data_IF_663686233657
#
_entry.id   IF_663686233657
#
_cell.length_a   1.000
_cell.length_b   1.000
_cell.length_c   1.000
_cell.angle_alpha   90.00
_cell.angle_beta   90.00
_cell.angle_gamma   90.00
#
_symmetry.space_group_name_H-M   'P 1'
#
loop_
_entity.id
_entity.type
_entity.pdbx_description
1 polymer ?
#
# COMPACT_ATOMS: atom_id res chain seq x y z
N UNK A 1 -1.99 -6.99 18.68
CA UNK A 1 -2.17 -6.71 17.36
C UNK A 1 -3.20 -7.00 16.69
N UNK A 2 -3.96 -5.97 16.24
CA UNK A 2 -5.34 -6.29 15.59
C UNK A 2 -5.32 -7.14 14.50
N UNK A 3 -6.23 -7.93 13.79
CA UNK A 3 -6.27 -8.82 12.82
C UNK A 3 -6.08 -8.00 11.54
N UNK A 4 -6.29 -6.95 11.37
CA UNK A 4 -5.95 -6.09 10.13
C UNK A 4 -4.75 -5.27 10.42
N UNK A 5 -4.10 -5.01 11.39
CA UNK A 5 -2.51 -4.66 11.47
C UNK A 5 -1.90 -5.95 10.75
N UNK A 6 -2.00 -7.25 11.51
CA UNK A 6 -1.45 -8.64 10.47
C UNK A 6 -1.75 -8.94 9.12
N UNK A 7 -3.20 -8.38 8.74
CA UNK A 7 -3.21 -8.49 7.09
C UNK A 7 -2.65 -7.18 6.28
N UNK A 8 -2.45 -6.32 6.59
CA UNK A 8 -1.70 -5.15 6.14
C UNK A 8 0.19 -4.95 6.45
N UNK A 9 0.29 -5.76 7.26
CA UNK A 9 1.82 -5.81 7.53
C UNK A 9 2.28 -7.39 6.41
N UNK A 10 1.21 -8.27 6.29
CA UNK A 10 1.29 -9.18 5.23
C UNK A 10 1.36 -8.42 3.78
N UNK A 11 0.76 -7.73 3.41
CA UNK A 11 0.37 -7.40 2.19
C UNK A 11 1.64 -6.30 1.56
N UNK A 12 1.94 -5.65 2.98
CA UNK A 12 2.89 -4.89 2.76
C UNK A 12 4.15 -5.58 2.47
N UNK A 13 4.49 -6.85 3.32
CA UNK A 13 5.52 -7.74 3.08
C UNK A 13 5.78 -8.39 1.48
N UNK A 14 4.55 -9.24 1.07
CA UNK A 14 4.21 -9.54 -0.13
C UNK A 14 4.41 -8.88 -1.22
N UNK A 15 4.08 -6.95 -1.24
CA UNK A 15 4.14 -6.28 -2.16
C UNK A 15 5.77 -5.78 -2.51
N UNK A 16 6.39 -5.69 -0.87
CA UNK A 16 7.71 -5.50 -1.20
C UNK A 16 8.31 -6.47 -1.80
N UNK A 17 8.42 -7.98 -1.57
CA UNK A 17 8.62 -8.43 -2.49
C UNK A 17 9.10 -8.64 -3.56
N UNK A 18 7.37 -8.26 -4.35
CA UNK A 18 6.92 -8.61 -5.87
C UNK A 18 8.00 -7.21 -6.40
N UNK A 19 7.75 -5.80 -5.80
CA UNK A 19 8.79 -4.64 -5.69
C UNK A 19 10.22 -5.61 -6.20
N UNK A 20 10.84 -5.76 -5.39
CA UNK A 20 12.41 -6.20 -4.88
C UNK A 20 12.51 -7.35 -6.46
N UNK A 21 11.84 -8.49 -6.63
CA UNK A 21 12.22 -8.97 -7.34
C UNK A 21 11.53 -8.34 -8.94
N UNK A 22 11.02 -7.40 -9.09
CA UNK A 22 10.63 -6.50 -10.28
C UNK A 22 11.69 -5.46 -10.20
N UNK A 23 12.40 -4.73 -9.33
CA UNK A 23 13.52 -3.95 -9.32
C UNK A 23 14.74 -4.85 -9.90
N UNK A 24 15.02 -5.93 -10.04
CA UNK A 24 15.99 -6.50 -10.76
C UNK A 24 15.71 -6.95 -11.83
N UNK A 25 14.32 -7.23 -12.21
CA UNK A 25 14.25 -7.41 -13.73
C UNK A 25 13.99 -6.35 -14.65
N UNK A 26 13.84 -5.50 -14.14
CA UNK A 26 13.50 -3.76 -14.63
C UNK A 26 15.09 -3.04 -15.01
N UNK A 27 15.93 -3.57 -14.03
CA UNK A 27 17.01 -3.00 -14.62
C UNK A 27 17.95 -3.96 -15.36
N UNK A 28 17.13 -4.99 -16.30
CA UNK A 28 17.13 -5.58 -17.22
C UNK A 28 17.18 -5.21 -18.85
N UNK A 29 16.14 -4.04 -18.93
CA UNK A 29 16.15 -2.95 -20.07
C UNK A 29 15.13 -2.95 -20.53
N UNK A 30 13.65 -2.60 -19.38
CA UNK A 30 12.58 -2.25 -19.98
C UNK A 30 12.29 -1.42 -19.42
N UNK A 31 11.96 -0.17 -19.98
CA UNK A 31 12.36 1.35 -19.39
C UNK A 31 10.89 1.59 -19.00
N UNK A 32 9.79 1.05 -19.78
CA UNK A 32 8.01 1.24 -19.82
C UNK A 32 7.89 0.78 -18.29
N UNK A 33 8.62 -0.52 -18.18
CA UNK A 33 8.35 -1.47 -16.60
C UNK A 33 9.17 -0.59 -15.06
N UNK A 34 10.27 -0.10 -15.72
CA UNK A 34 10.67 0.74 -14.68
C UNK A 34 9.87 2.19 -14.11
N UNK A 35 9.44 3.16 -15.09
CA UNK A 35 8.19 3.66 -14.96
C UNK A 35 7.36 3.79 -14.47
N UNK A 36 6.54 2.75 -14.36
CA UNK A 36 5.33 1.88 -14.14
C UNK A 36 6.00 1.08 -12.71
N UNK A 37 6.96 0.72 -12.33
CA UNK A 37 7.52 0.23 -11.13
C UNK A 37 7.92 1.19 -10.26
N UNK A 38 8.05 2.79 -10.46
CA UNK A 38 8.24 3.89 -10.04
C UNK A 38 7.22 4.55 -9.64
N UNK A 39 6.02 4.35 -10.55
CA UNK A 39 4.48 5.16 -9.89
C UNK A 39 4.30 3.80 -8.29
N UNK A 40 4.21 2.73 -8.77
CA UNK A 40 3.83 1.58 -7.86
C UNK A 40 4.72 2.07 -6.41
N UNK A 41 6.15 1.81 -6.10
CA UNK A 41 6.77 2.07 -5.47
C UNK A 41 6.46 3.69 -4.84
N UNK A 42 6.12 4.40 -5.05
CA UNK A 42 5.70 5.45 -4.59
C UNK A 42 4.68 5.59 -3.71
N UNK A 43 3.53 5.32 -4.63
CA UNK A 43 2.41 4.90 -3.66
C UNK A 43 2.16 3.73 -2.92
N UNK A 44 3.15 2.66 -2.80
CA UNK A 44 3.54 1.75 -1.64
C UNK A 44 4.05 2.37 -0.31
N UNK A 45 4.44 3.30 -0.31
CA UNK A 45 5.63 4.41 0.24
C UNK A 45 4.34 5.36 0.67
N UNK A 46 3.49 5.56 0.51
CA UNK A 46 2.43 6.73 1.11
C UNK A 46 1.82 6.08 1.43
N UNK A 47 1.43 4.99 1.21
CA UNK A 47 0.39 3.49 1.54
C UNK A 47 0.93 3.37 3.20
N UNK A 48 2.13 3.00 3.08
CA UNK A 48 2.62 2.68 4.21
C UNK A 48 3.00 3.68 5.28
N UNK A 49 3.57 4.92 4.97
CA UNK A 49 3.40 6.04 5.59
C UNK A 49 2.19 6.18 6.36
N UNK A 50 0.53 6.39 5.23
CA UNK A 50 -0.45 6.83 5.88
C UNK A 50 -0.87 5.72 6.96
N UNK A 51 -1.06 4.31 6.56
CA UNK A 51 -0.91 3.30 7.46
C UNK A 51 -0.24 3.57 8.92
N UNK A 52 0.67 3.51 8.72
CA UNK A 52 1.30 4.30 10.05
C UNK A 52 0.94 5.19 10.87
N UNK A 53 0.93 6.13 10.13
CA UNK A 53 0.21 7.05 11.24
C UNK A 53 -0.86 6.87 11.66
N UNK A 54 -2.19 6.39 11.03
CA UNK A 54 -3.49 6.48 11.27
C UNK A 54 -3.20 5.15 12.81
N UNK A 55 -2.33 3.66 12.59
CA UNK A 55 -1.94 2.85 13.39
C UNK A 55 -1.35 3.33 14.74
N UNK A 56 -0.72 4.22 14.74
CA UNK A 56 0.06 5.05 15.89
C UNK A 56 -1.27 6.00 16.93
N UNK A 57 -1.97 6.36 16.54
CA UNK A 57 -3.05 7.04 17.03
C UNK A 57 -3.89 5.69 18.02
N UNK A 58 -3.42 4.70 18.33
CA UNK A 58 -3.71 3.90 19.14
C UNK A 58 -5.06 3.92 20.11
N UNK A 59 -6.45 3.03 18.93
CA UNK A 59 -7.93 3.19 19.39
C UNK A 59 -8.55 4.33 19.90
N UNK A 60 -7.84 5.60 19.12
CA UNK A 60 -8.85 7.03 18.68
C UNK A 60 -9.00 7.08 17.56
N UNK A 61 -10.60 5.79 17.08
CA UNK A 61 -11.17 5.67 15.83
C UNK A 61 -11.72 7.40 15.11
N UNK A 62 -12.23 8.73 16.29
CA UNK A 62 -12.41 10.04 15.89
C UNK A 62 -10.88 10.52 15.14
N UNK A 63 -9.62 9.97 15.54
CA UNK A 63 -8.64 10.64 15.57
C UNK A 63 -7.87 10.15 14.29
N UNK A 64 -8.07 8.45 14.38
CA UNK A 64 -7.70 7.52 13.18
C UNK A 64 -8.47 8.64 11.80
N UNK A 65 -9.47 8.40 11.89
CA UNK A 65 -10.76 8.67 10.69
C UNK A 65 -10.06 10.68 10.47
N UNK A 66 -9.74 11.42 11.35
CA UNK A 66 -9.82 12.42 11.19
C UNK A 66 -8.19 12.29 10.40
N UNK A 67 -7.43 11.79 10.62
CA UNK A 67 -6.36 11.56 9.84
C UNK A 67 -6.18 11.59 8.51
N UNK A 68 -7.14 10.10 8.38
CA UNK A 68 -7.55 9.32 7.08
C UNK A 68 -8.48 10.44 6.18
N UNK A 69 -8.91 11.43 6.69
CA UNK A 69 -9.43 12.42 5.99
C UNK A 69 -8.55 13.42 5.55
N UNK A 70 -7.58 14.12 6.37
CA UNK A 70 -6.41 14.67 5.72
C UNK A 70 -5.80 13.85 5.03
N UNK A 71 -5.81 12.99 4.46
CA UNK A 71 -4.76 12.14 3.48
C UNK A 71 -5.85 12.21 2.78
N UNK A 72 -7.15 12.14 2.44
CA UNK A 72 -7.74 12.31 1.51
C UNK A 72 -8.40 10.68 1.48
N UNK A 73 -8.25 9.86 2.23
CA UNK A 73 -9.20 8.68 2.35
C UNK A 73 -10.34 9.48 3.46
N UNK A 74 -11.70 9.16 2.46
CA UNK A 74 -12.53 8.83 3.05
C UNK A 74 -12.94 7.97 3.58
N UNK A 75 -13.38 7.63 4.86
CA UNK A 75 -14.16 6.70 5.58
C UNK A 75 -15.34 7.25 7.21
N UNK A 76 -16.08 6.79 6.98
CA UNK A 76 -17.16 7.40 7.96
C UNK A 76 -17.07 6.43 9.30
N UNK A 77 -16.18 5.18 9.11
CA UNK A 77 -15.79 4.29 10.30
C UNK A 77 -14.53 3.31 10.33
N UNK A 78 -14.26 3.07 11.55
CA UNK A 78 -13.13 2.24 11.04
C UNK A 78 -12.89 1.24 10.29
N UNK A 79 -14.26 0.48 9.97
CA UNK A 79 -14.15 -0.36 9.30
C UNK A 79 -13.75 -0.02 7.40
N UNK A 80 -14.85 1.09 7.19
CA UNK A 80 -14.73 1.94 5.85
C UNK A 80 -13.12 2.35 5.82
N UNK A 81 -12.67 3.24 6.99
CA UNK A 81 -10.91 3.11 6.56
C UNK A 81 -10.13 1.95 6.50
N UNK A 82 -10.32 0.98 7.05
CA UNK A 82 -9.56 -0.54 7.02
C UNK A 82 -9.69 -1.06 5.80
N UNK A 83 -10.87 -1.04 5.39
CA UNK A 83 -11.39 -1.22 3.93
C UNK A 83 -10.88 -0.80 2.87
N UNK A 84 -10.89 0.47 2.81
CA UNK A 84 -10.15 1.71 1.94
C UNK A 84 -8.73 1.42 1.76
N UNK A 85 -7.82 1.23 3.34
CA UNK A 85 -6.46 0.71 3.21
C UNK A 85 -5.95 -1.04 2.46
N UNK A 86 -6.93 -1.52 2.20
CA UNK A 86 -6.88 -2.93 1.79
C UNK A 86 -7.34 -2.83 0.50
N UNK A 87 -8.01 -2.39 -0.11
CA UNK A 87 -8.27 -1.68 -1.59
C UNK A 87 -7.18 -1.19 -2.48
N UNK A 88 -6.49 -0.24 -1.40
CA UNK A 88 -5.22 0.93 -2.01
C UNK A 88 -4.35 -0.38 -2.10
N UNK A 89 -4.32 -1.30 -0.88
CA UNK A 89 -2.52 -2.28 -0.66
C UNK A 89 -2.94 -3.48 -1.82
N UNK A 90 -4.35 -3.83 -1.98
CA UNK A 90 -4.35 -4.67 -3.05
C UNK A 90 -3.98 -4.40 -4.67
N UNK A 91 -4.69 -3.20 -5.00
CA UNK A 91 -4.60 -2.59 -6.51
C UNK A 91 -2.65 -2.32 -6.70
N UNK A 92 -2.14 -1.52 -5.28
CA UNK A 92 -0.70 -2.26 -5.97
C UNK A 92 -0.51 -3.08 -5.81
N UNK A 93 -0.84 -4.15 -5.61
CA UNK A 93 -0.32 -5.40 -5.37
C UNK A 93 -0.26 -6.27 -6.89
N UNK A 94 -1.58 -5.47 -7.52
CA UNK A 94 -2.43 -6.12 -8.85
C UNK A 94 -1.30 -5.55 -9.89
N UNK A 95 -0.70 -4.38 -9.81
CA UNK A 95 -0.10 -3.28 -10.30
C UNK A 95 1.54 -3.93 -10.48
N UNK A 96 2.45 -4.40 -9.95
CA UNK A 96 3.32 -5.08 -9.55
C UNK A 96 2.87 -6.75 -10.45
N UNK A 97 2.02 -7.39 -10.24
CA UNK A 97 1.74 -8.21 -10.68
C UNK A 97 1.31 -8.08 -12.48
N UNK A 98 1.03 -6.95 -12.62
CA UNK A 98 0.75 -6.83 -13.85
C UNK A 98 2.07 -6.60 -14.29
N UNK A 99 2.99 -5.71 -14.15
CA UNK A 99 4.69 -5.52 -14.64
C UNK A 99 5.31 -7.09 -14.24
N UNK A 100 5.10 -7.64 -13.61
CA UNK A 100 5.86 -8.84 -13.36
C UNK A 100 5.33 -9.91 -14.85
N UNK A 101 4.05 -9.81 -15.54
CA UNK A 101 4.07 -10.69 -16.17
C UNK A 101 4.15 -9.37 -17.83
N UNK A 102 4.61 -8.73 -17.95
CA UNK A 102 5.52 -7.84 -18.93
C UNK A 102 6.86 -7.55 -19.25
N UNK A 103 7.64 -8.75 -17.86
CA UNK A 103 8.61 -8.34 -17.84
C UNK A 103 8.98 -10.25 -18.06
#
# INVERSE_FOLDING_TARGET
MSELESKIDQWLEEAQTLRDELAVKANLGVAEAKDELGKLDEQMEDLKSKGKQIANMAGDTAQELRIAAEMGIKSDSKEDLTTALELAGEEIKKGYERIKKLL
#
